data_IF_229841796705
#
_entry.id   IF_229841796705
#
_cell.length_a   1.000
_cell.length_b   1.000
_cell.length_c   1.000
_cell.angle_alpha   90.00
_cell.angle_beta   90.00
_cell.angle_gamma   90.00
#
_symmetry.space_group_name_H-M   'P 1'
#
loop_
_entity.id
_entity.type
_entity.pdbx_description
1 polymer ?
#
# COMPACT_ATOMS: atom_id res chain seq x y z
N UNK A 1 -2.30 20.08 7.52
CA UNK A 1 -2.33 20.77 6.78
C UNK A 1 -1.37 20.22 5.60
N UNK A 2 -2.45 19.91 4.52
CA UNK A 2 -1.83 19.37 3.46
C UNK A 2 -0.34 20.03 2.76
N UNK A 3 0.22 18.79 1.76
CA UNK A 3 1.43 19.05 1.46
C UNK A 3 1.48 18.87 0.35
N UNK A 4 1.70 19.60 -0.63
CA UNK A 4 1.94 19.71 -1.94
C UNK A 4 3.51 19.69 -2.87
N UNK A 5 3.05 19.43 -4.07
CA UNK A 5 4.80 18.98 -5.15
C UNK A 5 4.99 20.58 -5.93
N UNK A 6 5.94 20.85 -6.26
CA UNK A 6 6.20 22.16 -7.12
C UNK A 6 7.30 21.74 -7.59
N UNK A 7 7.35 21.91 -8.93
CA UNK A 7 8.26 21.92 -9.53
C UNK A 7 8.52 23.33 -9.84
N UNK A 8 10.41 23.77 -10.43
CA UNK A 8 10.79 25.02 -10.94
C UNK A 8 10.91 24.46 -12.63
N UNK A 9 10.43 25.90 -12.75
CA UNK A 9 10.23 26.15 -14.91
C UNK A 9 11.65 26.10 -15.27
N UNK A 10 12.46 26.82 -14.35
CA UNK A 10 14.18 26.98 -14.86
C UNK A 10 15.20 25.87 -14.33
N UNK A 11 16.01 26.89 -13.97
CA UNK A 11 16.89 26.45 -12.82
C UNK A 11 16.86 25.89 -11.80
N UNK A 12 17.01 24.74 -10.97
CA UNK A 12 16.45 24.31 -9.61
C UNK A 12 17.44 25.47 -8.60
N UNK A 13 17.04 25.26 -7.46
CA UNK A 13 17.42 25.94 -6.45
C UNK A 13 17.88 24.93 -5.22
N UNK A 14 18.19 25.50 -3.88
CA UNK A 14 18.57 24.43 -2.98
C UNK A 14 17.76 23.35 -3.03
N UNK A 15 15.94 23.78 -3.14
CA UNK A 15 15.01 23.43 -2.91
C UNK A 15 14.98 22.07 -3.47
N UNK A 16 15.99 21.67 -4.69
CA UNK A 16 15.85 20.90 -5.99
C UNK A 16 14.68 21.46 -6.91
N UNK A 17 14.74 20.63 -7.93
CA UNK A 17 14.07 20.60 -9.10
C UNK A 17 12.23 20.53 -8.88
N UNK A 18 12.26 19.71 -8.11
CA UNK A 18 10.70 19.50 -7.19
C UNK A 18 10.94 19.69 -6.22
N UNK A 19 10.14 20.14 -5.15
CA UNK A 19 9.96 20.53 -3.69
C UNK A 19 8.65 19.95 -3.41
N UNK A 20 8.81 20.13 -1.93
CA UNK A 20 7.22 19.54 -1.27
C UNK A 20 6.86 20.41 -0.31
N UNK A 21 5.77 21.31 -0.46
CA UNK A 21 5.63 22.45 0.41
C UNK A 21 4.12 22.29 1.50
N UNK A 22 4.37 22.28 2.57
CA UNK A 22 2.99 22.29 3.26
C UNK A 22 1.99 23.77 3.39
N UNK A 23 0.84 23.69 2.79
CA UNK A 23 -0.30 25.19 2.77
C UNK A 23 -1.34 24.56 3.01
N UNK A 24 -2.30 25.89 3.04
CA UNK A 24 -3.98 25.35 3.76
C UNK A 24 -4.14 25.34 2.07
N UNK A 25 -5.66 24.55 2.68
CA UNK A 25 -6.41 24.74 1.08
C UNK A 25 -7.02 25.84 0.46
N UNK A 26 -7.07 26.77 1.56
CA UNK A 26 -7.66 27.84 0.79
C UNK A 26 -6.80 28.80 0.29
N UNK A 27 -5.45 28.53 0.90
CA UNK A 27 -3.77 29.41 0.10
C UNK A 27 -4.00 29.02 -1.19
N UNK A 28 -3.38 30.07 -1.86
CA UNK A 28 -3.43 30.14 -3.82
C UNK A 28 -2.26 29.16 -3.84
N UNK A 29 -2.09 28.39 -4.83
CA UNK A 29 -1.02 28.06 -4.85
C UNK A 29 0.33 28.90 -4.99
N UNK A 30 1.71 28.08 -4.91
CA UNK A 30 2.34 29.14 -5.20
C UNK A 30 2.73 29.19 -7.00
N UNK A 31 3.42 30.38 -6.98
CA UNK A 31 3.71 30.73 -8.58
C UNK A 31 5.46 30.44 -8.68
N UNK A 32 5.72 31.44 -7.09
CA UNK A 32 6.85 31.63 -6.86
C UNK A 32 7.81 30.96 -5.63
N UNK A 33 8.81 30.71 -6.07
CA UNK A 33 10.01 29.21 -5.10
C UNK A 33 10.10 30.62 -4.03
N UNK A 34 9.73 30.17 -2.63
CA UNK A 34 9.69 30.71 -1.41
C UNK A 34 11.18 31.01 -0.98
N UNK A 35 12.54 29.93 -1.36
CA UNK A 35 13.20 29.80 -1.19
C UNK A 35 15.02 30.55 -2.37
N UNK A 36 14.28 31.14 -3.69
CA UNK A 36 14.68 32.00 -4.32
C UNK A 36 13.87 32.68 -5.48
N UNK A 37 12.48 32.78 -5.29
CA UNK A 37 11.73 33.57 -6.48
C UNK A 37 11.50 33.12 -7.27
N UNK A 38 11.98 31.87 -7.60
CA UNK A 38 12.04 31.54 -9.22
C UNK A 38 10.74 30.99 -9.54
N UNK A 39 10.07 30.96 -11.02
CA UNK A 39 8.54 30.73 -11.18
C UNK A 39 8.58 29.00 -11.21
N UNK A 40 7.41 28.76 -10.45
CA UNK A 40 7.15 27.28 -9.82
C UNK A 40 5.91 26.80 -10.20
N UNK A 41 5.37 25.62 -10.54
CA UNK A 41 3.86 25.08 -11.08
C UNK A 41 3.93 23.60 -10.39
N UNK A 42 2.59 24.08 -9.31
CA UNK A 42 2.08 22.55 -8.86
C UNK A 42 1.93 21.46 -9.66
N UNK A 43 1.91 20.22 -8.44
CA UNK A 43 2.44 19.18 -9.46
C UNK A 43 1.01 18.62 -9.10
N UNK A 44 0.39 17.69 -9.25
CA UNK A 44 -0.24 16.61 -9.56
C UNK A 44 -0.16 15.65 -8.58
N UNK A 45 0.41 15.78 -7.21
CA UNK A 45 0.84 14.28 -6.29
C UNK A 45 0.47 13.41 -7.01
N UNK A 46 0.77 12.24 -7.07
CA UNK A 46 1.00 10.75 -7.07
C UNK A 46 0.26 10.35 -6.18
N UNK A 47 -1.45 9.90 -5.99
CA UNK A 47 -1.96 9.34 -4.75
C UNK A 47 -1.28 8.11 -5.08
N UNK A 48 -1.21 7.66 -3.28
CA UNK A 48 -1.18 6.18 -2.94
C UNK A 48 -2.45 5.36 -3.67
N UNK A 49 -2.19 4.52 -4.57
CA UNK A 49 -3.32 3.52 -5.04
C UNK A 49 -3.01 2.11 -4.30
N UNK A 50 -4.03 1.75 -3.03
CA UNK A 50 -4.08 0.99 -3.02
C UNK A 50 -5.01 0.14 -3.45
N UNK A 51 -4.62 -0.96 -3.88
CA UNK A 51 -4.99 -2.24 -4.49
C UNK A 51 -5.18 -3.52 -4.02
N UNK A 52 -5.85 -3.87 -2.61
CA UNK A 52 -6.05 -5.20 -1.94
C UNK A 52 -6.18 -6.43 -2.68
N UNK A 53 -5.74 -7.16 -2.46
CA UNK A 53 -5.82 -8.55 -3.23
C UNK A 53 -6.94 -9.12 -2.27
N UNK A 54 -8.22 -9.73 -3.60
CA UNK A 54 -9.22 -10.74 -2.89
C UNK A 54 -8.80 -11.55 -1.88
N UNK A 55 -9.55 -12.46 -1.27
CA UNK A 55 -9.50 -13.80 -1.15
C UNK A 55 -9.46 -14.75 -2.04
N UNK A 56 -10.20 -14.93 -3.18
CA UNK A 56 -9.91 -15.61 -4.53
C UNK A 56 -8.67 -15.00 -4.84
N UNK A 57 -8.19 -14.09 -5.41
CA UNK A 57 -6.72 -13.87 -5.87
C UNK A 57 -5.91 -14.58 -5.08
N UNK A 58 -5.32 -13.85 -3.57
CA UNK A 58 -4.68 -14.89 -2.70
C UNK A 58 -4.56 -16.22 -2.98
N UNK A 59 -5.72 -17.18 -2.90
CA UNK A 59 -5.76 -18.89 -3.44
C UNK A 59 -5.10 -18.62 -4.59
N UNK A 60 -5.42 -17.68 -5.62
CA UNK A 60 -4.82 -18.15 -6.45
C UNK A 60 -3.44 -18.21 -7.00
N UNK A 61 -2.95 -17.31 -6.20
CA UNK A 61 -1.60 -16.84 -5.96
C UNK A 61 -0.71 -17.80 -5.52
N UNK A 62 -1.49 -18.99 -4.27
CA UNK A 62 -0.77 -20.04 -3.85
C UNK A 62 -0.91 -19.49 -2.42
N UNK A 63 -0.84 -18.04 -2.25
CA UNK A 63 -1.29 -17.78 -0.80
C UNK A 63 -1.93 -18.31 0.19
N UNK A 64 -1.97 -18.85 1.45
CA UNK A 64 -3.34 -18.97 2.51
C UNK A 64 -3.30 -18.14 3.41
N UNK A 65 -4.60 -17.63 3.60
CA UNK A 65 -5.22 -16.22 4.71
C UNK A 65 -5.49 -17.06 5.77
N UNK A 66 -5.23 -16.88 7.22
CA UNK A 66 -5.72 -17.40 7.66
C UNK A 66 -6.07 -16.49 8.93
N UNK A 67 -7.71 -16.06 9.15
CA UNK A 67 -7.99 -14.97 9.96
C UNK A 67 -8.29 -16.00 11.61
N UNK A 68 -8.02 -15.10 12.26
CA UNK A 68 -8.05 -15.43 13.32
C UNK A 68 -9.85 -15.04 14.27
N UNK A 69 -10.07 -16.19 14.59
CA UNK A 69 -11.60 -16.37 15.20
C UNK A 69 -11.83 -16.44 16.43
N UNK A 70 -10.87 -17.66 17.17
CA UNK A 70 -11.04 -17.22 18.61
C UNK A 70 -9.30 -17.37 19.14
N UNK A 71 -8.91 -17.97 20.17
CA UNK A 71 -7.81 -18.61 21.06
C UNK A 71 -7.37 -19.76 20.40
N UNK A 72 -5.88 -19.50 19.62
CA UNK A 72 -5.54 -20.87 18.51
C UNK A 72 -6.66 -21.52 17.59
N UNK A 73 -7.63 -20.70 17.29
CA UNK A 73 -8.48 -21.06 16.27
C UNK A 73 -8.70 -20.28 15.26
N UNK A 74 -8.08 -20.20 13.71
CA UNK A 74 -8.03 -19.42 12.72
C UNK A 74 -8.99 -19.96 11.54
N UNK A 75 -9.60 -18.98 10.54
CA UNK A 75 -10.38 -19.59 9.54
C UNK A 75 -9.43 -19.53 8.50
N UNK A 76 -9.46 -20.70 7.36
CA UNK A 76 -8.64 -20.48 6.06
C UNK A 76 -9.78 -19.78 4.89
N UNK A 77 -9.80 -18.48 5.12
CA UNK A 77 -10.54 -18.09 4.08
C UNK A 77 -10.29 -18.00 2.45
N UNK A 78 -9.04 -18.81 2.15
CA UNK A 78 -8.86 -19.40 1.02
C UNK A 78 -8.62 -20.77 0.95
N UNK A 79 -9.41 -21.62 1.54
CA UNK A 79 -9.48 -23.06 1.48
C UNK A 79 -9.17 -23.46 -0.01
N UNK A 80 -9.07 -24.41 -0.14
CA UNK A 80 -9.41 -25.57 -0.78
C UNK A 80 -9.97 -26.48 -0.79
N UNK A 81 -10.30 -27.31 -1.98
CA UNK A 81 -11.03 -28.83 -1.43
C UNK A 81 -10.85 -29.43 -0.52
N UNK A 82 -9.35 -29.56 -0.09
CA UNK A 82 -8.54 -30.67 0.71
C UNK A 82 -7.96 -29.61 1.70
N UNK A 83 -8.11 -28.61 1.68
CA UNK A 83 -7.78 -27.77 2.79
C UNK A 83 -8.62 -27.55 4.13
N UNK A 84 -8.92 -27.69 5.53
CA UNK A 84 -9.31 -27.34 6.58
C UNK A 84 -10.11 -26.33 6.42
N UNK A 85 -11.40 -25.72 6.79
CA UNK A 85 -11.87 -24.29 6.43
C UNK A 85 -10.96 -24.06 8.62
N UNK A 86 -10.78 -24.55 9.40
CA UNK A 86 -10.58 -24.01 10.33
C UNK A 86 -8.65 -24.87 10.88
N UNK A 87 -8.03 -24.21 10.84
CA UNK A 87 -6.40 -24.07 11.59
C UNK A 87 -6.72 -24.13 12.80
N UNK A 88 -6.38 -25.19 13.57
CA UNK A 88 -6.32 -25.22 15.29
C UNK A 88 -4.81 -25.59 15.66
N UNK A 89 -4.61 -24.63 16.85
CA UNK A 89 -2.82 -24.79 16.82
C UNK A 89 -3.14 -25.41 18.11
N UNK A 90 -1.81 -26.78 17.57
CA UNK A 90 -1.43 -27.95 17.64
C UNK A 90 -2.14 -28.92 17.30
N UNK A 91 -3.34 -29.18 16.09
CA UNK A 91 -3.52 -30.01 15.50
C UNK A 91 -3.12 -30.44 14.40
N UNK A 92 -1.68 -30.98 13.86
CA UNK A 92 -1.15 -30.69 12.38
C UNK A 92 -1.78 -31.33 10.96
N UNK A 93 -3.13 -31.51 11.53
CA UNK A 93 -4.35 -32.36 10.70
C UNK A 93 -4.99 -31.28 9.62
N UNK A 94 -4.91 -29.80 10.76
CA UNK A 94 -5.88 -29.01 10.43
C UNK A 94 -4.72 -28.03 9.91
N UNK A 95 -3.89 -28.47 9.77
CA UNK A 95 -2.80 -27.04 8.75
C UNK A 95 -2.95 -27.21 7.42
N UNK A 96 -3.14 -25.96 6.61
CA UNK A 96 -2.84 -26.28 5.43
C UNK A 96 -1.54 -26.80 4.72
N UNK A 97 -1.60 -27.37 3.73
CA UNK A 97 -0.90 -28.75 2.77
C UNK A 97 0.09 -27.20 1.92
N UNK A 98 0.77 -26.23 2.16
CA UNK A 98 1.74 -25.49 1.55
C UNK A 98 2.45 -25.72 0.43
N UNK A 99 2.84 -27.20 0.74
CA UNK A 99 3.33 -27.65 -0.58
C UNK A 99 2.91 -28.03 -1.91
N UNK A 100 1.59 -28.01 -1.95
CA UNK A 100 1.27 -28.71 -3.11
C UNK A 100 0.71 -27.40 -3.61
N UNK A 101 0.79 -26.10 -3.03
CA UNK A 101 0.59 -24.60 -3.63
C UNK A 101 1.63 -23.76 -4.02
N UNK A 102 2.59 -24.06 -3.67
CA UNK A 102 4.13 -23.55 -3.60
C UNK A 102 5.51 -24.26 -3.89
N UNK A 103 5.95 -23.67 -5.06
CA UNK A 103 6.90 -24.69 -5.82
C UNK A 103 8.43 -24.09 -5.78
N UNK A 104 10.10 -24.55 -6.04
CA UNK A 104 11.10 -23.99 -6.42
C UNK A 104 10.97 -23.65 -7.79
#
# INVERSE_FOLDING_TARGET
MPVYEYEHEGAPCRLGRVFEWRQSLEEKALSLCPGCGGRVRKLISCPNLSTPKTNSELRDLGFTKLVRRDDGVYENVTARDRDNRYMIRGKPETIPDVKRTISD
#
